data_IF_092341299310
#
_entry.id   IF_092341299310
#
_cell.length_a   1.000
_cell.length_b   1.000
_cell.length_c   1.000
_cell.angle_alpha   90.00
_cell.angle_beta   90.00
_cell.angle_gamma   90.00
#
_symmetry.space_group_name_H-M   'P 1'
#
loop_
_entity.id
_entity.type
_entity.pdbx_description
1 polymer ?
#
# COMPACT_ATOMS: atom_id res chain seq x y z
N UNK A 1 18.00 32.68 1.23
CA UNK A 1 17.92 31.44 0.46
C UNK A 1 17.02 30.79 1.19
N UNK A 2 15.85 30.28 0.28
CA UNK A 2 14.38 29.80 1.26
C UNK A 2 14.39 28.75 1.84
N UNK A 3 14.22 28.86 3.08
CA UNK A 3 13.19 27.63 4.03
C UNK A 3 12.76 27.24 3.63
N UNK A 4 12.83 25.94 2.78
CA UNK A 4 12.10 24.83 2.04
C UNK A 4 11.18 24.20 3.34
N UNK A 5 9.67 24.75 3.81
CA UNK A 5 8.98 24.08 5.20
C UNK A 5 9.43 22.39 4.57
N UNK A 6 9.71 21.87 5.40
CA UNK A 6 9.37 20.20 5.30
C UNK A 6 8.23 20.42 5.71
N UNK A 7 7.52 19.40 4.71
CA UNK A 7 6.13 18.90 4.37
C UNK A 7 6.65 17.83 4.97
N UNK A 8 6.20 17.53 5.88
CA UNK A 8 6.02 16.37 7.38
C UNK A 8 5.47 15.34 6.41
N UNK A 9 6.64 14.17 5.50
CA UNK A 9 5.77 13.26 4.60
C UNK A 9 5.32 12.47 5.71
N UNK A 10 3.61 11.97 5.10
CA UNK A 10 2.71 11.28 5.75
C UNK A 10 3.05 9.62 4.93
N UNK A 11 3.89 9.93 4.71
CA UNK A 11 4.23 8.18 4.27
C UNK A 11 4.74 7.15 4.89
N UNK A 12 4.10 6.10 4.85
CA UNK A 12 4.06 4.70 6.54
C UNK A 12 2.33 5.15 6.99
N UNK A 13 1.60 6.15 7.00
CA UNK A 13 0.60 6.79 8.17
C UNK A 13 -0.43 5.93 7.22
N UNK A 14 -1.81 5.35 7.92
CA UNK A 14 -2.89 5.15 7.91
C UNK A 14 -3.77 6.04 7.98
N UNK A 15 -4.74 6.10 6.47
CA UNK A 15 -5.97 6.99 6.66
C UNK A 15 -7.26 6.33 6.74
N UNK A 16 -7.84 6.85 8.11
CA UNK A 16 -9.11 5.83 8.07
C UNK A 16 -10.90 6.65 7.73
N UNK A 17 -11.26 6.09 7.07
CA UNK A 17 -12.57 6.77 6.68
C UNK A 17 -13.18 7.57 7.79
N UNK A 18 -13.80 8.53 7.71
CA UNK A 18 -14.53 8.79 9.07
C UNK A 18 -16.01 8.46 8.04
N UNK A 19 -17.25 7.87 9.32
CA UNK A 19 -18.42 7.27 8.99
C UNK A 19 -19.18 8.14 8.30
N UNK A 20 -18.84 9.77 8.09
CA UNK A 20 -19.66 10.41 6.97
C UNK A 20 -19.39 10.56 5.69
N UNK A 21 -17.75 9.69 4.97
CA UNK A 21 -17.32 9.55 3.99
C UNK A 21 -18.20 8.51 2.88
N UNK A 22 -19.17 9.23 2.15
CA UNK A 22 -20.23 8.23 1.89
C UNK A 22 -19.53 8.12 0.04
N UNK A 23 -18.05 8.31 -0.41
CA UNK A 23 -17.58 8.20 -1.82
C UNK A 23 -17.45 6.78 -1.38
N UNK A 24 -18.16 6.02 -2.39
CA UNK A 24 -17.80 4.53 -2.43
C UNK A 24 -16.58 4.04 -2.57
N UNK A 25 -15.83 5.05 -3.28
CA UNK A 25 -14.06 4.43 -3.35
C UNK A 25 -13.61 4.64 -2.13
N UNK A 26 -14.47 5.24 -0.80
CA UNK A 26 -13.34 5.30 -0.01
C UNK A 26 -14.37 5.18 1.69
N UNK A 27 -15.53 4.83 1.48
CA UNK A 27 -16.46 4.53 2.76
C UNK A 27 -15.65 3.20 3.69
N UNK A 28 -15.85 3.25 4.79
CA UNK A 28 -15.35 2.89 5.34
C UNK A 28 -13.55 2.24 4.74
N UNK A 29 -13.01 3.01 4.41
CA UNK A 29 -11.77 2.52 3.67
C UNK A 29 -10.45 2.29 4.97
N UNK A 30 -9.58 1.89 4.85
CA UNK A 30 -7.86 1.98 5.35
C UNK A 30 -7.22 2.47 4.79
N UNK A 31 -6.32 3.15 3.97
CA UNK A 31 -5.81 3.40 2.98
C UNK A 31 -4.55 3.47 3.39
N UNK A 32 -3.45 2.65 3.33
CA UNK A 32 -1.90 3.16 3.37
C UNK A 32 -1.24 3.94 2.42
N UNK A 33 -0.52 4.89 3.01
CA UNK A 33 -0.27 5.97 2.22
C UNK A 33 0.98 5.29 1.83
N UNK A 34 1.69 5.34 0.73
CA UNK A 34 2.81 4.27 0.03
C UNK A 34 3.79 5.80 -0.11
N UNK A 35 3.76 6.59 -0.35
CA UNK A 35 4.37 8.01 -0.92
C UNK A 35 3.50 8.87 -0.84
N UNK A 36 3.95 10.59 -0.53
CA UNK A 36 3.39 11.57 0.35
C UNK A 36 4.46 12.53 -0.14
N UNK A 37 4.39 13.86 -1.57
CA UNK A 37 4.83 14.86 -1.13
C UNK A 37 4.22 16.19 -1.68
N UNK A 38 4.76 16.94 -1.94
CA UNK A 38 4.14 18.90 -2.94
C UNK A 38 3.51 18.32 -3.88
N UNK A 39 3.83 17.27 -4.62
CA UNK A 39 3.45 16.75 -5.98
C UNK A 39 1.72 16.07 -5.37
N UNK A 40 1.61 15.24 -4.78
CA UNK A 40 0.69 14.16 -4.50
C UNK A 40 1.18 13.51 -3.58
N UNK A 41 0.12 12.21 -3.78
CA UNK A 41 0.05 11.01 -2.60
C UNK A 41 -0.31 9.69 -3.39
N UNK A 42 0.58 8.67 -2.95
CA UNK A 42 0.22 7.78 -3.82
C UNK A 42 -0.24 6.57 -2.32
N UNK A 43 -1.06 6.32 -2.36
CA UNK A 43 -1.82 5.09 -1.28
C UNK A 43 -2.95 3.95 -1.57
N UNK A 44 -2.51 3.17 -1.00
CA UNK A 44 -3.59 1.75 -1.38
C UNK A 44 -4.49 1.34 -0.19
N UNK A 45 -5.99 0.67 -0.88
CA UNK A 45 -6.86 0.31 0.23
C UNK A 45 -6.67 -1.06 0.75
N UNK A 46 -6.07 -1.10 2.28
CA UNK A 46 -5.77 -2.15 2.72
C UNK A 46 -6.97 -3.59 3.24
N UNK A 47 -8.03 -2.96 2.94
CA UNK A 47 -9.64 -3.62 3.98
C UNK A 47 -10.51 -3.53 2.83
N UNK A 48 -10.23 -4.14 1.37
CA UNK A 48 -11.34 -4.45 0.64
C UNK A 48 -10.65 -5.60 0.28
N UNK A 49 -11.02 -6.73 0.40
CA UNK A 49 -10.37 -7.86 -0.49
C UNK A 49 -11.69 -8.07 -1.49
N UNK A 50 -11.43 -8.73 -2.76
CA UNK A 50 -12.32 -9.71 -3.60
C UNK A 50 -12.02 -11.09 -3.34
N UNK A 51 -12.76 -11.51 -3.96
CA UNK A 51 -13.37 -12.89 -4.44
C UNK A 51 -11.81 -13.89 -5.23
N UNK A 52 -10.71 -13.15 -5.82
CA UNK A 52 -9.94 -13.54 -6.47
C UNK A 52 -8.68 -14.19 -5.77
N UNK A 53 -8.25 -15.58 -6.03
CA UNK A 53 -7.14 -15.61 -5.05
C UNK A 53 -6.19 -15.33 -5.54
N UNK A 54 -4.74 -15.11 -5.13
CA UNK A 54 -3.53 -14.27 -4.98
C UNK A 54 -2.97 -15.37 -6.24
N UNK A 55 -2.82 -16.83 -5.94
CA UNK A 55 -2.56 -17.87 -6.60
C UNK A 55 -2.78 -17.71 -8.09
N UNK A 56 -4.21 -17.14 -8.74
CA UNK A 56 -4.62 -17.18 -9.81
C UNK A 56 -4.04 -16.41 -10.62
N UNK A 57 -3.76 -15.21 -9.96
CA UNK A 57 -2.79 -14.15 -10.90
C UNK A 57 -1.58 -14.40 -10.90
N UNK A 58 -1.39 -14.59 -9.36
CA UNK A 58 0.87 -14.48 -9.33
C UNK A 58 0.71 -16.04 -8.46
N UNK A 59 1.20 -17.06 -9.63
CA UNK A 59 1.23 -18.62 -8.46
C UNK A 59 2.16 -18.60 -7.62
N UNK A 60 3.47 -17.97 -8.09
CA UNK A 60 5.10 -17.72 -7.22
C UNK A 60 4.47 -17.07 -6.02
N UNK A 61 3.57 -15.96 -5.96
CA UNK A 61 3.18 -15.13 -4.72
C UNK A 61 2.31 -16.05 -3.73
N UNK A 62 1.30 -17.06 -4.09
CA UNK A 62 0.76 -17.67 -3.49
C UNK A 62 0.89 -18.14 -1.90
N UNK A 63 1.82 -18.46 -2.17
CA UNK A 63 2.54 -19.00 -0.44
C UNK A 63 3.18 -18.08 0.34
N UNK A 64 3.23 -16.64 -0.35
CA UNK A 64 3.76 -15.39 0.46
C UNK A 64 2.60 -14.46 1.05
N UNK A 65 1.22 -14.71 0.19
CA UNK A 65 0.15 -14.12 0.65
C UNK A 65 0.05 -14.38 2.06
N UNK A 66 -0.43 -13.29 3.16
CA UNK A 66 -1.29 -13.28 3.93
C UNK A 66 -2.34 -13.75 4.04
N UNK A 67 -3.13 -13.77 5.14
CA UNK A 67 -4.35 -14.42 5.17
C UNK A 67 -5.34 -13.15 5.00
N UNK A 68 -6.38 -12.94 4.54
CA UNK A 68 -7.06 -13.93 3.18
C UNK A 68 -6.21 -13.59 2.13
N UNK A 69 -5.72 -14.84 1.84
CA UNK A 69 -4.61 -15.11 0.44
C UNK A 69 -5.10 -14.50 -0.89
N UNK A 70 -5.97 -13.38 -1.10
CA UNK A 70 -6.59 -12.98 -1.95
C UNK A 70 -6.71 -11.80 -2.22
N UNK A 71 -6.47 -11.10 -3.19
CA UNK A 71 -6.32 -9.52 -4.17
C UNK A 71 -7.28 -8.99 -3.60
N UNK A 72 -6.62 -7.85 -3.06
CA UNK A 72 -7.13 -6.40 -2.72
C UNK A 72 -7.81 -5.68 -3.10
N UNK A 73 -8.49 -5.04 -3.57
CA UNK A 73 -9.13 -3.77 -4.38
C UNK A 73 -8.45 -2.45 -3.93
N UNK A 74 -7.28 -2.24 -4.59
CA UNK A 74 -5.99 -1.31 -3.54
C UNK A 74 -6.96 0.18 -3.95
N UNK A 75 -7.67 0.62 -4.85
CA UNK A 75 -8.44 2.02 -5.08
C UNK A 75 -9.05 1.91 -6.41
N UNK A 76 -9.16 2.86 -6.88
CA UNK A 76 -10.24 3.34 -8.36
C UNK A 76 -9.57 3.47 -9.55
N UNK A 77 -7.97 3.76 -9.22
CA UNK A 77 -6.89 3.76 -10.29
C UNK A 77 -6.07 2.54 -10.77
N UNK A 78 -5.45 2.87 -11.95
CA UNK A 78 -5.15 1.45 -12.69
C UNK A 78 -4.77 0.21 -12.02
N UNK A 79 -6.18 -0.09 -12.48
CA UNK A 79 -6.76 -1.59 -11.85
C UNK A 79 -6.58 -2.45 -12.59
N UNK A 80 -5.62 -2.52 -13.73
CA UNK A 80 -4.57 -3.45 -14.46
C UNK A 80 -3.41 -3.63 -13.94
N UNK A 81 -3.22 -3.32 -12.77
CA UNK A 81 -1.70 -3.07 -12.16
C UNK A 81 -1.54 -4.00 -10.87
N UNK A 82 -0.56 -4.50 -10.76
CA UNK A 82 -0.92 -5.15 -9.20
C UNK A 82 0.53 -3.83 -8.13
N UNK A 83 -0.06 -4.27 -6.52
CA UNK A 83 1.28 -3.43 -5.76
C UNK A 83 1.05 -4.50 -5.06
N UNK A 84 2.40 -5.23 -4.87
CA UNK A 84 2.50 -5.90 -3.46
C UNK A 84 2.76 -5.20 -1.98
N UNK A 85 2.22 -5.53 -1.19
CA UNK A 85 2.74 -4.63 0.03
C UNK A 85 2.98 -5.91 0.90
N UNK A 86 4.41 -5.58 1.63
CA UNK A 86 5.16 -6.75 2.48
C UNK A 86 5.11 -6.32 3.54
N UNK A 87 6.02 -7.48 4.36
CA UNK A 87 6.31 -6.88 5.87
C UNK A 87 7.95 -7.70 5.47
N UNK A 88 8.90 -7.38 5.04
CA UNK A 88 10.39 -7.87 5.23
C UNK A 88 11.07 -8.12 6.81
N UNK A 89 10.91 -9.15 7.39
CA UNK A 89 11.81 -9.15 8.51
C UNK A 89 13.09 -8.69 8.70
N UNK A 90 13.42 -7.91 9.79
CA UNK A 90 14.79 -7.31 9.89
C UNK A 90 15.18 -6.04 8.85
N UNK A 91 13.81 -5.60 8.43
CA UNK A 91 13.55 -4.33 7.61
C UNK A 91 14.91 -4.12 5.98
N UNK A 92 14.74 -5.20 5.34
CA UNK A 92 16.21 -5.46 4.53
C UNK A 92 16.69 -4.29 3.55
N UNK A 93 17.49 -3.82 3.71
CA UNK A 93 18.26 -2.59 2.97
C UNK A 93 18.73 -2.76 1.22
N UNK A 94 19.29 -2.38 0.49
CA UNK A 94 20.67 -2.45 -0.07
C UNK A 94 20.55 -3.61 -0.72
N UNK A 95 21.37 -3.94 -1.37
CA UNK A 95 21.72 -6.09 -1.67
C UNK A 95 20.74 -6.69 -1.15
N UNK A 96 20.13 -7.48 0.27
CA UNK A 96 19.24 -7.61 0.74
C UNK A 96 17.98 -7.41 0.34
N UNK A 97 17.48 -6.37 -0.22
CA UNK A 97 15.90 -5.77 -0.24
C UNK A 97 15.65 -6.90 -1.61
N UNK A 98 14.56 -7.31 -1.53
CA UNK A 98 13.46 -7.82 -2.97
C UNK A 98 13.59 -6.71 -4.23
N UNK A 99 13.83 -7.27 -5.04
CA UNK A 99 13.80 -6.35 -6.38
C UNK A 99 12.31 -5.71 -6.60
N UNK A 100 12.40 -4.21 -6.48
CA UNK A 100 11.20 -3.22 -6.78
C UNK A 100 11.05 -2.78 -5.27
N UNK A 101 11.69 -3.14 -3.87
CA UNK A 101 11.42 -3.15 -2.53
C UNK A 101 11.54 -1.73 -2.42
N UNK A 102 10.31 -0.95 -2.07
CA UNK A 102 10.48 0.33 -1.69
C UNK A 102 9.99 0.47 0.09
N UNK A 103 10.73 0.42 0.89
CA UNK A 103 10.69 0.55 2.16
C UNK A 103 9.92 1.50 2.50
N UNK A 104 8.50 1.92 3.10
CA UNK A 104 7.86 2.78 3.53
C UNK A 104 7.70 2.99 5.16
N UNK A 105 7.02 2.01 5.82
CA UNK A 105 7.78 2.22 7.33
C UNK A 105 8.11 1.19 8.16
N UNK A 106 9.00 1.36 8.97
CA UNK A 106 9.99 0.17 9.89
C UNK A 106 9.73 -0.86 8.77
N UNK A 107 9.47 -2.11 9.02
CA UNK A 107 9.42 -3.46 8.25
C UNK A 107 8.80 -3.75 6.88
N UNK A 108 7.58 -2.34 6.46
CA UNK A 108 6.51 -2.54 5.87
C UNK A 108 7.21 -1.84 4.72
N UNK A 109 7.00 -2.40 3.52
CA UNK A 109 6.79 -1.72 1.89
C UNK A 109 5.87 -2.62 0.91
#
# INVERSE_FOLDING_TARGET
MSGMTEVSSLTGRLLVATPALADPNFERAVVLLLDHDEEGSLGVVLNRPTPVDVGDILEDWAELAGEPGVVFQGGPVSLDSALGVAVVPGGATGERAPLGWRRVHGAIG
#
